data_IF_082055280964
#
_entry.id   IF_082055280964
#
_cell.length_a   1.000
_cell.length_b   1.000
_cell.length_c   1.000
_cell.angle_alpha   90.00
_cell.angle_beta   90.00
_cell.angle_gamma   90.00
#
_symmetry.space_group_name_H-M   'P 1'
#
loop_
_entity.id
_entity.type
_entity.pdbx_description
1 polymer ?
#
# COMPACT_ATOMS: atom_id res chain seq x y z
N UNK A 1 -13.75 1.52 10.21
CA UNK A 1 -13.68 3.02 8.84
C UNK A 1 -12.14 2.16 8.41
N UNK A 2 -12.12 1.87 6.96
CA UNK A 2 -11.01 0.90 6.75
C UNK A 2 -10.60 2.10 5.20
N UNK A 3 -9.84 3.01 5.24
CA UNK A 3 -9.55 3.95 4.17
C UNK A 3 -8.57 2.96 3.11
N UNK A 4 -9.17 2.46 1.91
CA UNK A 4 -8.23 1.52 0.90
C UNK A 4 -7.58 2.52 -0.32
N UNK A 5 -5.98 2.18 -0.15
CA UNK A 5 -5.36 3.14 -1.38
C UNK A 5 -5.09 2.31 -2.30
N UNK A 6 -5.05 3.10 -3.71
CA UNK A 6 -4.79 2.30 -4.29
C UNK A 6 -3.08 2.76 -4.62
N UNK A 7 -2.61 1.47 -4.66
CA UNK A 7 -0.53 1.93 -5.18
C UNK A 7 -0.45 0.59 -6.23
N UNK A 8 0.28 1.53 -7.23
CA UNK A 8 0.59 1.72 -8.45
C UNK A 8 2.36 0.90 -8.21
N UNK A 9 2.43 -0.70 -8.12
CA UNK A 9 3.99 -1.21 -7.87
C UNK A 9 4.78 -1.13 -9.71
N UNK A 10 5.79 -1.40 -9.63
CA UNK A 10 6.44 -0.73 -10.31
C UNK A 10 6.33 -2.07 -11.78
N UNK A 11 6.05 -3.12 -11.34
CA UNK A 11 5.68 -4.22 -11.94
C UNK A 11 4.14 -4.20 -12.87
N UNK A 12 3.83 -2.85 -13.08
CA UNK A 12 2.44 -2.44 -13.52
C UNK A 12 0.86 -3.30 -13.37
N UNK A 13 1.36 -3.56 -11.52
CA UNK A 13 0.25 -3.97 -10.83
C UNK A 13 -0.34 -2.72 -10.20
N UNK A 14 -1.67 -2.30 -9.94
CA UNK A 14 -2.39 -1.91 -9.30
C UNK A 14 -3.10 -2.85 -8.21
N UNK A 15 -2.50 -2.44 -7.34
CA UNK A 15 -2.90 -3.20 -5.76
C UNK A 15 -3.46 -2.29 -4.62
N UNK A 16 -4.75 -3.05 -4.34
CA UNK A 16 -5.53 -1.88 -3.21
C UNK A 16 -5.22 -2.66 -1.97
N UNK A 17 -4.27 -1.59 -1.34
CA UNK A 17 -3.88 -1.75 0.28
C UNK A 17 -4.56 -0.57 1.41
N UNK A 18 -4.64 -1.24 2.33
CA UNK A 18 -4.93 -0.61 3.82
C UNK A 18 -3.76 -0.09 4.20
N UNK A 19 -4.02 0.92 4.87
CA UNK A 19 -2.67 1.47 5.61
C UNK A 19 -2.59 0.96 6.96
N UNK A 20 -2.02 0.08 7.58
CA UNK A 20 -1.76 -0.31 9.00
C UNK A 20 -1.52 0.62 9.73
N UNK A 21 -2.22 0.53 11.28
CA UNK A 21 -2.80 1.13 12.11
C UNK A 21 -1.31 1.93 12.55
N UNK A 22 -0.10 1.21 12.47
CA UNK A 22 1.22 1.69 12.92
C UNK A 22 1.15 3.29 12.03
N UNK A 23 1.43 2.97 11.07
CA UNK A 23 1.58 4.24 9.68
C UNK A 23 0.63 5.29 10.15
N UNK A 24 -0.75 5.20 10.51
CA UNK A 24 -2.15 6.26 10.99
C UNK A 24 -1.10 6.93 12.33
N UNK A 25 -0.84 5.92 13.00
CA UNK A 25 0.05 6.45 14.75
C UNK A 25 1.29 7.22 14.49
N UNK A 26 1.88 6.80 13.07
CA UNK A 26 2.85 7.57 13.42
C UNK A 26 3.24 8.84 12.23
N UNK A 27 1.93 9.36 11.49
CA UNK A 27 1.86 9.95 10.70
C UNK A 27 2.37 10.44 9.34
N UNK A 28 2.89 9.27 8.78
CA UNK A 28 3.71 9.57 7.58
C UNK A 28 2.94 9.32 6.91
N UNK A 29 3.23 10.88 6.10
CA UNK A 29 2.75 11.32 4.79
C UNK A 29 3.49 10.55 3.67
N UNK A 30 2.08 9.93 2.94
CA UNK A 30 2.13 9.68 1.87
C UNK A 30 2.23 10.49 0.70
N UNK A 31 3.70 10.82 0.01
CA UNK A 31 3.77 11.61 -1.25
C UNK A 31 3.36 11.06 -2.40
N UNK A 32 2.75 11.43 -3.53
CA UNK A 32 2.89 10.84 -4.93
C UNK A 32 4.73 10.58 -5.25
N UNK A 33 4.84 9.71 -5.77
CA UNK A 33 6.58 9.33 -5.88
C UNK A 33 7.59 9.02 -4.75
N UNK A 34 6.65 9.00 -3.71
CA UNK A 34 7.81 8.35 -2.99
C UNK A 34 7.78 6.98 -2.80
N UNK A 35 8.99 6.01 -2.63
CA UNK A 35 9.24 5.14 -2.26
C UNK A 35 8.76 4.20 -0.94
N UNK A 36 8.13 3.19 -1.17
CA UNK A 36 7.39 2.68 0.10
C UNK A 36 7.22 1.17 0.09
N UNK A 37 7.77 0.65 1.42
CA UNK A 37 7.56 -0.54 1.18
C UNK A 37 6.44 -1.00 1.85
N UNK A 38 5.79 -2.23 1.01
CA UNK A 38 4.57 -2.80 0.83
C UNK A 38 4.60 -4.25 1.66
N UNK A 39 4.12 -4.64 2.10
CA UNK A 39 4.11 -6.32 2.36
C UNK A 39 2.62 -6.68 2.01
N UNK A 40 2.65 -7.39 0.44
CA UNK A 40 1.80 -8.34 0.02
C UNK A 40 1.72 -9.70 0.82
N UNK A 41 0.52 -9.50 1.01
CA UNK A 41 0.41 -11.23 1.22
C UNK A 41 0.45 -12.25 0.45
N UNK A 42 1.37 -13.18 0.37
CA UNK A 42 0.96 -14.34 -0.84
C UNK A 42 0.39 -14.86 -1.47
N UNK A 43 -1.10 -14.65 -0.83
CA UNK A 43 -2.03 -14.49 -1.01
C UNK A 43 -2.59 -14.26 -2.45
N UNK A 44 -2.34 -12.67 -3.10
CA UNK A 44 -2.52 -11.94 -3.46
C UNK A 44 -2.05 -11.63 -5.21
N UNK A 45 -0.92 -12.53 -5.32
CA UNK A 45 0.02 -12.86 -6.10
C UNK A 45 -0.65 -13.47 -6.83
N UNK A 46 -1.43 -13.21 -7.92
CA UNK A 46 -1.83 -13.58 -9.48
C UNK A 46 -3.29 -15.16 -8.90
N UNK A 47 -4.23 -13.86 -9.86
CA UNK A 47 -5.14 -14.91 -11.05
C UNK A 47 -4.69 -14.48 -12.40
#
# INVERSE_FOLDING_TARGET
MVCIFRVSLDNENIILGFVSERIRRSFIRILPGNRIKIEVSPYDSTK
#
